data_IF_677266799470
#
_entry.id   IF_677266799470
#
_cell.length_a   1.000
_cell.length_b   1.000
_cell.length_c   1.000
_cell.angle_alpha   90.00
_cell.angle_beta   90.00
_cell.angle_gamma   90.00
#
_symmetry.space_group_name_H-M   'P 1'
#
loop_
_entity.id
_entity.type
_entity.pdbx_description
1 polymer ?
#
# COMPACT_ATOMS: atom_id res chain seq x y z
N UNK A 1 -2.77 -5.85 -5.99
CA UNK A 1 -2.78 -6.53 -5.20
C UNK A 1 -3.91 -6.06 -4.15
N UNK A 2 -3.56 -4.50 -3.73
CA UNK A 2 -4.34 -4.00 -2.75
C UNK A 2 -5.93 -3.92 -3.37
N UNK A 3 -6.16 -3.29 -4.59
CA UNK A 3 -7.31 -3.29 -5.28
C UNK A 3 -8.31 -4.56 -4.91
N UNK A 4 -7.91 -5.80 -5.35
CA UNK A 4 -8.64 -7.14 -5.06
C UNK A 4 -9.12 -7.20 -3.76
N UNK A 5 -8.14 -6.68 -2.45
CA UNK A 5 -8.31 -7.10 -1.18
C UNK A 5 -9.74 -6.34 -0.75
N UNK A 6 -9.94 -4.87 -1.20
CA UNK A 6 -10.54 -3.94 -1.18
C UNK A 6 -12.25 -4.22 -2.28
N UNK A 7 -11.66 -5.42 -3.03
CA UNK A 7 -13.37 -6.06 -4.03
C UNK A 7 -13.63 -6.69 -2.23
N UNK A 8 -12.70 -7.64 -2.06
CA UNK A 8 -13.48 -9.15 -0.94
C UNK A 8 -13.66 -8.39 0.49
N UNK A 9 -13.68 -6.81 0.46
CA UNK A 9 -14.22 -5.78 1.80
C UNK A 9 -13.30 -5.55 2.75
N UNK A 10 -12.14 -5.53 2.44
CA UNK A 10 -10.97 -5.29 3.20
C UNK A 10 -10.65 -3.57 2.64
N UNK A 11 -11.58 -2.48 2.76
CA UNK A 11 -11.37 -1.41 2.33
C UNK A 11 -10.47 -0.38 3.55
N UNK A 12 -10.40 -0.62 4.32
CA UNK A 12 -9.53 -0.39 5.52
C UNK A 12 -8.25 -0.33 5.58
N UNK A 13 -7.56 -1.29 4.52
CA UNK A 13 -6.12 -1.71 4.19
C UNK A 13 -5.65 -0.36 3.55
N UNK A 14 -4.41 -0.16 3.78
CA UNK A 14 -3.94 1.50 3.55
C UNK A 14 -2.48 0.84 2.91
N UNK A 15 -2.13 1.79 2.00
CA UNK A 15 -0.23 1.48 1.97
C UNK A 15 0.19 2.96 2.10
N UNK A 16 1.42 2.71 2.22
CA UNK A 16 2.53 4.18 2.05
C UNK A 16 3.54 3.52 0.95
N UNK A 17 3.92 4.42 0.20
CA UNK A 17 4.90 3.53 -0.74
C UNK A 17 5.63 5.47 -1.25
N UNK A 18 7.28 5.06 -1.61
CA UNK A 18 8.32 5.70 -1.56
C UNK A 18 9.35 5.40 -2.38
N UNK A 19 10.70 6.14 -2.13
CA UNK A 19 11.81 5.49 -2.86
C UNK A 19 12.49 5.18 -1.68
N UNK A 20 13.87 4.89 -1.78
CA UNK A 20 14.66 4.59 -1.17
C UNK A 20 15.85 5.57 -1.64
N UNK A 21 17.12 5.31 -0.69
CA UNK A 21 17.96 6.60 -0.51
C UNK A 21 18.55 6.23 -2.05
N UNK A 22 18.61 5.49 -2.51
CA UNK A 22 19.53 5.68 -3.72
C UNK A 22 18.79 6.26 -4.65
N UNK A 23 17.55 6.29 -4.78
CA UNK A 23 16.30 7.09 -5.73
C UNK A 23 16.21 5.20 -6.61
N UNK A 24 16.74 4.68 -6.06
CA UNK A 24 16.91 3.20 -7.69
C UNK A 24 15.53 2.24 -7.25
N UNK A 25 15.21 2.19 -5.72
CA UNK A 25 14.27 1.18 -5.57
C UNK A 25 12.93 1.61 -4.75
N UNK A 26 11.62 1.54 -5.90
CA UNK A 26 10.85 1.90 -4.91
C UNK A 26 10.34 1.27 -3.74
N UNK A 27 9.47 1.43 -2.17
CA UNK A 27 9.29 0.95 -1.09
C UNK A 27 8.32 1.00 -1.33
N UNK A 28 7.20 -0.07 -0.71
CA UNK A 28 6.11 -0.02 -0.28
C UNK A 28 5.79 -0.66 0.94
N UNK A 29 4.68 -0.37 1.83
CA UNK A 29 4.11 -1.10 3.24
C UNK A 29 2.83 -0.62 3.29
N UNK A 30 2.43 -1.69 3.61
CA UNK A 30 0.93 -2.03 3.86
C UNK A 30 0.50 -2.45 5.10
N UNK A 31 -0.50 -1.68 5.90
CA UNK A 31 -1.32 -1.58 6.78
C UNK A 31 -2.57 -1.79 6.53
N UNK A 32 -3.22 -0.95 8.04
CA UNK A 32 -5.17 -1.02 8.30
C UNK A 32 -4.88 0.77 8.48
N UNK A 33 -6.28 1.28 8.17
CA UNK A 33 -6.35 2.42 8.63
C UNK A 33 -6.22 2.99 9.86
N UNK A 34 -6.36 2.64 10.94
CA UNK A 34 -6.20 2.38 12.76
C UNK A 34 -4.69 2.74 12.60
N UNK A 35 -3.71 2.55 12.02
CA UNK A 35 -2.42 2.40 11.88
C UNK A 35 -2.03 4.29 10.90
N UNK A 36 -2.79 4.55 10.77
CA UNK A 36 -2.37 5.79 9.97
C UNK A 36 -2.91 7.03 10.47
N UNK A 37 -2.45 7.80 10.25
CA UNK A 37 -2.50 9.66 10.89
C UNK A 37 -3.22 10.10 10.36
N UNK A 38 -4.05 11.30 10.86
CA UNK A 38 -4.90 11.88 10.12
C UNK A 38 -4.59 12.40 8.83
N UNK A 39 -3.60 13.02 8.15
CA UNK A 39 -2.84 13.09 7.23
C UNK A 39 -3.26 11.70 5.53
N UNK A 40 -3.85 10.68 6.23
CA UNK A 40 -4.07 9.83 5.58
C UNK A 40 -3.23 8.88 4.73
N UNK A 41 -1.64 8.81 5.33
CA UNK A 41 -0.03 8.64 4.54
C UNK A 41 0.31 8.08 5.83
N UNK A 42 1.01 8.92 6.38
CA UNK A 42 1.72 8.73 7.70
C UNK A 42 1.47 7.56 8.53
N UNK A 43 2.75 6.56 8.79
CA UNK A 43 2.19 5.57 9.68
C UNK A 43 2.21 6.06 11.21
N UNK A 44 1.30 5.36 12.21
CA UNK A 44 1.82 6.01 13.67
C UNK A 44 3.01 5.62 14.16
N UNK A 45 3.65 5.92 15.15
CA UNK A 45 4.71 5.62 15.72
C UNK A 45 5.01 4.23 16.42
N UNK A 46 5.36 3.40 16.62
CA UNK A 46 5.44 2.50 17.52
C UNK A 46 4.74 1.21 16.57
N UNK A 47 4.01 1.57 15.82
CA UNK A 47 3.16 0.29 14.75
C UNK A 47 3.80 -1.18 15.14
N UNK A 48 3.20 -2.12 15.45
CA UNK A 48 3.47 -2.98 16.04
C UNK A 48 3.99 -4.02 14.47
N UNK A 49 5.10 -4.26 14.16
CA UNK A 49 5.82 -5.39 13.19
C UNK A 49 4.75 -5.99 12.48
N UNK A 50 4.53 -6.99 13.19
CA UNK A 50 3.18 -7.65 12.32
C UNK A 50 2.15 -7.23 11.81
N UNK A 51 1.44 -5.74 11.91
CA UNK A 51 1.10 -5.06 11.64
C UNK A 51 1.47 -3.91 10.10
N UNK A 52 2.46 -4.25 9.61
CA UNK A 52 3.01 -3.49 8.63
C UNK A 52 3.91 -4.53 7.38
N UNK A 53 4.02 -4.43 6.37
CA UNK A 53 3.76 -5.74 5.30
C UNK A 53 5.00 -5.06 4.31
N UNK A 54 6.12 -5.09 4.87
CA UNK A 54 7.08 -4.06 3.49
C UNK A 54 7.36 -4.73 2.55
N UNK A 55 7.56 -3.89 1.58
CA UNK A 55 8.16 -4.61 0.07
C UNK A 55 9.20 -3.25 -0.52
N UNK A 56 10.28 -3.86 -1.47
CA UNK A 56 10.82 -3.29 -1.80
C UNK A 56 10.95 -3.78 -3.52
N UNK A 57 10.94 -2.72 -4.67
CA UNK A 57 11.37 -3.82 -5.55
C UNK A 57 12.90 -4.30 -6.16
N UNK A 58 13.87 -4.06 -4.95
CA UNK A 58 15.04 -4.58 -4.74
C UNK A 58 14.92 -6.15 -4.35
N UNK A 59 13.68 -6.57 -4.01
CA UNK A 59 13.36 -7.97 -4.12
C UNK A 59 12.27 -8.97 -5.23
N UNK A 60 12.78 -8.03 -5.72
CA UNK A 60 11.32 -8.39 -7.54
C UNK A 60 10.50 -9.13 -6.92
N UNK A 61 9.94 -9.84 -6.82
CA UNK A 61 8.93 -10.59 -6.96
C UNK A 61 8.67 -11.73 -5.50
N UNK A 62 9.52 -11.57 -4.94
CA UNK A 62 9.83 -11.81 -3.45
C UNK A 62 8.88 -11.21 -2.48
N UNK A 63 7.65 -11.00 -2.96
CA UNK A 63 6.92 -9.58 -2.28
C UNK A 63 6.80 -9.97 -0.52
N UNK A 64 6.94 -9.35 0.34
CA UNK A 64 7.08 -9.06 1.72
C UNK A 64 7.87 -10.41 2.42
N UNK A 65 9.04 -11.05 1.60
CA UNK A 65 10.17 -12.09 1.87
C UNK A 65 9.22 -13.33 1.05
N UNK A 66 8.06 -13.10 0.26
CA UNK A 66 7.38 -14.86 0.33
C UNK A 66 8.72 -15.29 -1.18
N UNK A 67 9.35 -16.32 -0.87
CA UNK A 67 9.97 -17.28 -1.83
C UNK A 67 8.72 -17.62 -2.84
N UNK A 68 7.52 -18.15 -2.67
CA UNK A 68 6.42 -18.42 -2.99
C UNK A 68 6.10 -17.59 -4.58
N UNK A 69 6.23 -16.44 -4.55
CA UNK A 69 5.35 -15.17 -4.66
C UNK A 69 5.77 -15.28 -6.56
N UNK A 70 6.30 -15.26 -6.72
CA UNK A 70 6.80 -15.63 -8.43
C UNK A 70 5.88 -16.08 -9.40
N UNK A 71 5.20 -15.40 -10.49
CA UNK A 71 3.96 -15.30 -11.76
C UNK A 71 2.59 -15.20 -10.92
N UNK A 72 2.79 -15.14 -9.77
CA UNK A 72 0.91 -15.18 -9.44
C UNK A 72 0.54 -13.39 -9.52
N UNK A 73 -0.67 -13.86 -9.80
CA UNK A 73 -1.33 -12.68 -10.28
C UNK A 73 -2.04 -12.06 -8.89
N UNK A 74 -2.10 -10.46 -9.57
CA UNK A 74 -2.98 -9.44 -8.07
C UNK A 74 -3.35 -10.32 -6.91
N UNK A 75 -4.79 -11.12 -7.88
CA UNK A 75 -5.95 -12.04 -7.21
C UNK A 75 -5.44 -12.99 -6.12
N UNK A 76 -4.07 -13.82 -6.64
CA UNK A 76 -3.68 -14.88 -5.65
C UNK A 76 -2.71 -14.09 -5.08
N UNK A 77 -1.88 -13.20 -4.48
CA UNK A 77 -0.99 -12.59 -3.88
C UNK A 77 -2.72 -12.11 -2.78
N UNK A 78 -3.66 -11.57 -3.10
CA UNK A 78 -4.41 -10.96 -2.14
C UNK A 78 -4.88 -12.40 -1.50
N UNK A 79 -5.20 -13.53 -1.78
CA UNK A 79 -5.31 -14.53 -1.03
C UNK A 79 -4.33 -14.61 0.06
N UNK A 80 -2.73 -14.85 -0.54
CA UNK A 80 -1.81 -15.06 0.17
C UNK A 80 -1.75 -14.18 1.45
N UNK A 81 -1.93 -12.66 1.25
CA UNK A 81 -2.18 -11.57 2.28
C UNK A 81 -3.07 -11.83 3.00
N UNK A 82 -4.45 -12.20 2.84
CA UNK A 82 -5.11 -12.77 3.61
C UNK A 82 -4.53 -13.89 4.91
N UNK A 83 -4.41 -15.13 4.24
CA UNK A 83 -3.44 -16.25 5.09
C UNK A 83 -2.58 -15.80 5.79
N UNK A 84 -1.61 -14.90 4.98
CA UNK A 84 -0.01 -14.51 5.74
C UNK A 84 -0.17 -13.45 6.80
N UNK A 85 -0.84 -12.22 6.92
CA UNK A 85 -1.04 -11.26 7.74
C UNK A 85 -2.72 -11.02 8.09
N UNK A 86 -3.20 -11.58 8.98
CA UNK A 86 -4.35 -11.56 9.58
C UNK A 86 -4.28 -10.40 10.45
N UNK A 87 -3.41 -10.20 11.36
CA UNK A 87 -3.39 -8.74 12.12
C UNK A 87 -4.40 -7.98 10.92
N UNK A 88 -3.27 -7.22 10.39
CA UNK A 88 -3.48 -6.34 8.91
C UNK A 88 -4.77 -6.60 8.39
N UNK A 89 -5.33 -7.92 8.00
CA UNK A 89 -6.47 -8.14 7.13
C UNK A 89 -8.12 -7.88 7.89
N UNK A 90 -7.54 -8.49 9.47
CA UNK A 90 -8.91 -8.29 10.41
C UNK A 90 -8.86 -6.92 11.02
N UNK A 91 -8.23 -6.14 11.21
CA UNK A 91 -7.91 -4.54 11.63
C UNK A 91 -8.64 -3.78 9.91
N UNK A 92 -7.69 -4.50 8.74
CA UNK A 92 -8.40 -3.63 7.70
C UNK A 92 -9.97 -4.27 7.00
N UNK A 93 -10.37 -5.19 7.56
CA UNK A 93 -11.99 -4.89 7.72
C UNK A 93 -12.70 -4.51 7.41
N UNK A 94 -13.43 -4.02 6.89
CA UNK A 94 -14.88 -2.95 6.59
C UNK A 94 -14.43 -2.17 5.48
N UNK A 95 -15.89 -1.31 5.17
CA UNK A 95 -15.95 -0.36 3.84
C UNK A 95 -15.22 1.06 4.38
N UNK A 96 -14.98 1.81 3.16
CA UNK A 96 -13.83 2.96 3.07
C UNK A 96 -14.12 3.48 1.53
N UNK A 97 -15.13 3.79 1.34
CA UNK A 97 -15.41 4.27 0.04
C UNK A 97 -14.52 5.56 -0.72
N UNK A 98 -14.52 6.02 -0.09
CA UNK A 98 -13.45 7.55 0.14
C UNK A 98 -12.17 6.75 -0.62
N UNK A 99 -11.76 5.81 -0.07
CA UNK A 99 -9.99 5.65 -0.17
C UNK A 99 -10.30 4.49 -0.79
N UNK A 100 -11.12 3.57 -0.74
CA UNK A 100 -11.50 2.79 -2.10
C UNK A 100 -11.36 3.18 -3.29
N UNK A 101 -12.46 4.37 -3.77
CA UNK A 101 -12.47 5.54 -5.07
C UNK A 101 -10.85 5.85 -5.07
N UNK A 102 -10.71 6.62 -3.98
CA UNK A 102 -8.84 7.36 -4.17
C UNK A 102 -8.07 6.01 -5.26
N UNK A 103 -7.97 5.01 -4.05
CA UNK A 103 -7.33 3.75 -4.96
C UNK A 103 -7.49 3.16 -6.02
N UNK A 104 -8.70 3.34 -6.60
CA UNK A 104 -9.22 3.07 -7.98
C UNK A 104 -8.65 3.90 -9.20
N UNK A 105 -8.52 5.29 -8.51
CA UNK A 105 -8.16 6.17 -9.40
C UNK A 105 -6.68 6.32 -9.42
N UNK A 106 -5.86 6.52 -8.48
CA UNK A 106 -4.42 6.50 -8.79
C UNK A 106 -4.12 5.05 -9.26
N UNK A 107 -4.38 3.83 -9.27
CA UNK A 107 -4.09 2.97 -10.06
C UNK A 107 -4.64 3.22 -11.81
N UNK A 108 -5.97 3.72 -11.87
CA UNK A 108 -5.58 4.23 -13.41
C UNK A 108 -5.11 4.83 -13.80
N UNK A 109 -4.64 5.78 -12.98
CA UNK A 109 -3.08 6.71 -13.56
C UNK A 109 -1.83 6.72 -13.48
N UNK A 110 -1.78 5.49 -12.91
CA UNK A 110 -0.59 4.58 -12.88
C UNK A 110 -0.17 3.72 -13.90
N UNK A 111 -1.24 2.56 -14.71
CA UNK A 111 -1.56 2.02 -15.47
C UNK A 111 -1.49 2.92 -16.84
N UNK A 112 -1.86 3.92 -16.91
CA UNK A 112 -1.96 4.86 -17.97
C UNK A 112 -0.85 6.29 -18.58
N UNK A 113 0.32 5.92 -17.50
CA UNK A 113 1.05 6.53 -17.54
C UNK A 113 2.48 5.92 -17.47
N UNK A 114 3.54 7.09 -17.19
CA UNK A 114 5.21 5.98 -17.81
C UNK A 114 5.29 5.66 -16.02
N UNK A 115 6.80 4.94 -16.06
CA UNK A 115 7.49 4.78 -14.79
C UNK A 115 7.50 6.15 -13.29
N UNK A 116 6.85 6.88 -14.19
CA UNK A 116 7.41 8.16 -12.89
C UNK A 116 5.46 8.49 -12.75
N UNK A 117 4.55 7.69 -12.80
CA UNK A 117 3.33 7.73 -12.44
C UNK A 117 2.68 6.80 -11.11
N UNK A 118 3.79 5.94 -11.13
CA UNK A 118 3.67 5.34 -9.89
C UNK A 118 3.40 6.26 -8.31
N UNK A 119 2.99 6.12 -7.56
CA UNK A 119 3.05 7.45 -6.28
C UNK A 119 4.20 7.40 -5.39
N UNK A 120 5.23 8.15 -4.84
CA UNK A 120 6.19 8.39 -4.19
C UNK A 120 5.81 8.90 -3.19
N UNK A 121 5.63 8.93 -2.50
CA UNK A 121 4.43 9.77 -1.01
C UNK A 121 6.02 10.77 0.25
N UNK A 122 6.85 9.75 0.17
CA UNK A 122 8.11 9.49 0.49
C UNK A 122 9.51 8.77 0.03
N UNK A 123 10.49 9.98 0.46
CA UNK A 123 12.26 9.71 0.20
C UNK A 123 13.22 10.31 1.12
N UNK A 124 14.20 9.63 1.35
CA UNK A 124 14.75 10.88 1.90
C UNK A 124 15.43 11.92 0.98
N UNK A 125 15.44 12.21 0.11
CA UNK A 125 15.49 13.84 -0.14
C UNK A 125 14.45 14.62 -0.95
N UNK A 126 14.25 15.82 -1.40
CA UNK A 126 13.11 16.79 -1.41
C UNK A 126 12.57 15.35 -2.95
N UNK A 127 11.22 15.62 -2.24
CA UNK A 127 9.94 15.45 -3.39
C UNK A 127 9.02 16.38 -3.28
N UNK A 128 8.59 16.60 -4.39
CA UNK A 128 6.45 17.43 -4.56
C UNK A 128 6.05 16.22 -4.53
N UNK A 129 4.51 16.11 -3.46
CA UNK A 129 3.57 15.34 -4.20
C UNK A 129 2.73 16.45 -4.09
N UNK A 130 2.51 16.12 -5.73
CA UNK A 130 0.74 17.20 -6.02
C UNK A 130 -0.35 16.80 -4.65
N UNK A 131 -0.76 17.33 -4.15
CA UNK A 131 -1.89 17.02 -3.18
C UNK A 131 -3.04 16.41 -3.81
N UNK A 132 -3.14 16.81 -5.06
CA UNK A 132 -4.15 15.80 -5.87
C UNK A 132 -4.09 14.40 -5.64
N UNK A 133 -3.06 13.66 -5.37
CA UNK A 133 -2.29 12.43 -5.00
C UNK A 133 -2.17 12.14 -3.82
N UNK A 134 -2.95 12.44 -2.90
CA UNK A 134 -3.12 12.28 -1.57
C UNK A 134 -3.67 11.53 -1.31
N UNK A 135 -3.72 10.61 -0.34
CA UNK A 135 -5.31 9.62 -0.29
C UNK A 135 -6.04 10.51 1.20
N UNK A 136 -7.40 10.16 1.21
CA UNK A 136 -8.59 10.86 1.99
C UNK A 136 -8.09 10.17 3.41
N UNK A 137 -8.12 10.94 4.51
CA UNK A 137 -7.70 10.44 6.26
C UNK A 137 -8.63 9.57 6.09
N UNK A 138 -8.03 8.52 7.19
CA UNK A 138 -8.64 7.28 7.72
C UNK A 138 -10.40 7.90 8.55
N UNK A 139 -11.42 7.07 7.58
CA UNK A 139 -12.91 7.96 8.79
C UNK A 139 -12.40 6.47 9.86
N UNK A 140 -12.58 7.73 10.82
CA UNK A 140 -12.65 6.70 12.36
C UNK A 140 -14.00 5.15 12.49
#
# INVERSE_FOLDING_TARGET
MIHELHKAGYQRIRFQSGMAPSGMHWRCAITHAGNVEADGLSFRDGSPGEEVAHHSSATGDRYFGWEDAAGRSARELAVLFIERYPPIVQKGDGRDWAYAGWLTDILGRAEVGASDAIPVFFADYPISVDPEWLPPAPVR
#
